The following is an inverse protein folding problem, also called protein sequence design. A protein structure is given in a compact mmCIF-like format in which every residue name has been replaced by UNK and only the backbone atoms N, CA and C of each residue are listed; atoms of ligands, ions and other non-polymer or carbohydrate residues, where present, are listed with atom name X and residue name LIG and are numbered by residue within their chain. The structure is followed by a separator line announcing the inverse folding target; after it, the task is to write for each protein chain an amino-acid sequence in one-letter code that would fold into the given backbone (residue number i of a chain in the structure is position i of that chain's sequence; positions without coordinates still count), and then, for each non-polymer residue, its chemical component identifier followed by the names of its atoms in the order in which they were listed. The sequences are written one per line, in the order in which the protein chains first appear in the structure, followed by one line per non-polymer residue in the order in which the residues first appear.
data_IF_895829271375
#
_entry.id   IF_895829271375
#
_cell.length_a   1.000
_cell.length_b   1.000
_cell.length_c   1.000
_cell.angle_alpha   90.00
_cell.angle_beta   90.00
_cell.angle_gamma   90.00
#
_symmetry.space_group_name_H-M   'P 1'
#
loop_
_entity.id
_entity.type
_entity.pdbx_description
1 polymer ?
#
# COMPACT_ATOMS: atom_id res chain seq x y z
N UNK A 1 -23.85 -32.57 29.27
CA UNK A 1 -24.28 -32.37 28.40
C UNK A 1 -23.17 -31.39 27.57
N UNK A 2 -22.12 -31.97 26.61
CA UNK A 2 -21.32 -31.06 26.20
C UNK A 2 -21.79 -30.15 25.43
N UNK A 3 -21.87 -29.00 25.40
CA UNK A 3 -21.75 -27.75 24.52
C UNK A 3 -20.88 -27.99 23.21
N UNK A 4 -21.57 -28.17 22.08
CA UNK A 4 -20.98 -27.70 21.05
C UNK A 4 -19.71 -27.08 20.82
N UNK A 5 -18.57 -27.16 20.90
CA UNK A 5 -17.27 -26.01 20.47
C UNK A 5 -17.86 -25.78 19.18
N UNK A 6 -18.41 -24.74 19.30
CA UNK A 6 -18.61 -23.86 17.59
C UNK A 6 -17.30 -23.90 17.54
N UNK A 7 -16.62 -24.70 16.61
CA UNK A 7 -15.59 -24.70 16.09
C UNK A 7 -15.14 -23.54 14.91
N UNK A 8 -14.77 -22.47 15.50
CA UNK A 8 -14.98 -21.31 14.76
C UNK A 8 -14.30 -21.49 13.34
N UNK A 9 -14.66 -21.99 12.31
CA UNK A 9 -14.47 -21.98 10.58
C UNK A 9 -14.19 -20.50 10.44
N UNK A 10 -13.42 -19.39 10.91
CA UNK A 10 -13.17 -18.26 10.49
C UNK A 10 -12.34 -18.83 8.94
N UNK A 11 -11.49 -19.15 8.48
CA UNK A 11 -10.56 -19.61 7.34
C UNK A 11 -11.27 -19.47 6.64
N UNK A 12 -12.35 -20.59 6.42
CA UNK A 12 -13.19 -20.45 5.16
C UNK A 12 -14.60 -20.12 4.86
N UNK A 13 -15.03 -19.23 6.43
CA UNK A 13 -16.02 -17.90 6.37
C UNK A 13 -15.11 -16.59 6.00
N UNK A 14 -14.07 -16.32 6.06
CA UNK A 14 -12.98 -15.40 5.75
C UNK A 14 -12.90 -15.07 4.39
N UNK A 15 -12.59 -16.23 4.09
CA UNK A 15 -12.35 -16.48 2.36
C UNK A 15 -14.00 -16.19 1.53
N UNK A 16 -14.63 -16.47 2.13
CA UNK A 16 -16.00 -16.62 1.65
C UNK A 16 -16.92 -15.64 1.29
N UNK A 17 -16.20 -14.34 3.06
CA UNK A 17 -16.78 -13.13 2.94
C UNK A 17 -15.48 -12.04 2.01
N UNK A 18 -14.84 -12.56 1.87
CA UNK A 18 -13.42 -11.77 0.91
C UNK A 18 -14.24 -11.62 -0.53
N UNK A 19 -14.39 -12.95 -0.95
CA UNK A 19 -14.60 -13.20 -2.47
C UNK A 19 -16.10 -12.46 -2.71
N UNK A 20 -17.11 -12.50 -1.80
CA UNK A 20 -18.43 -12.17 -1.69
C UNK A 20 -18.09 -10.74 -1.62
N UNK A 21 -17.50 -10.18 -1.04
CA UNK A 21 -17.07 -8.28 -0.98
C UNK A 21 -16.52 -7.95 -1.87
N UNK A 22 -15.54 -8.57 -2.53
CA UNK A 22 -15.18 -8.14 -4.01
C UNK A 22 -15.99 -8.21 -4.75
N UNK A 23 -16.86 -9.40 -5.03
CA UNK A 23 -17.85 -9.47 -6.12
C UNK A 23 -18.73 -8.44 -6.07
N UNK A 24 -19.42 -8.14 -4.84
CA UNK A 24 -20.54 -7.07 -4.21
C UNK A 24 -20.26 -5.60 -4.76
N UNK A 25 -19.25 -5.74 -4.48
CA UNK A 25 -18.34 -4.20 -5.03
C UNK A 25 -17.77 -4.13 -6.25
N UNK A 26 -17.04 -5.22 -7.15
CA UNK A 26 -17.58 -4.53 -8.26
C UNK A 26 -18.32 -5.23 -9.54
N UNK A 27 -20.24 -5.26 -8.53
CA UNK A 27 -20.94 -5.38 -9.05
C UNK A 27 -21.58 -3.88 -9.01
N UNK A 28 -21.58 -3.68 -7.74
CA UNK A 28 -22.67 -2.16 -7.20
C UNK A 28 -21.81 -1.46 -7.13
N UNK A 29 -20.43 -1.22 -6.52
CA UNK A 29 -19.83 -0.16 -5.66
C UNK A 29 -19.00 0.84 -6.59
N UNK A 30 -18.76 0.28 -7.95
CA UNK A 30 -17.59 0.96 -9.26
C UNK A 30 -18.61 1.46 -10.03
N UNK A 31 -18.92 2.64 -10.14
CA UNK A 31 -19.42 3.43 -11.72
C UNK A 31 -19.04 3.41 -12.44
N UNK A 32 -20.10 3.38 -13.89
CA UNK A 32 -19.53 2.89 -14.86
C UNK A 32 -19.22 4.35 -15.44
N UNK A 33 -19.28 5.50 -15.41
CA UNK A 33 -19.04 6.47 -15.84
C UNK A 33 -17.49 6.78 -15.34
N UNK A 34 -17.04 7.25 -17.26
CA UNK A 34 -15.36 7.23 -17.12
C UNK A 34 -15.38 8.84 -15.95
N UNK A 35 -14.26 8.29 -15.66
CA UNK A 35 -13.70 9.12 -14.27
C UNK A 35 -12.13 9.52 -15.10
N UNK A 36 -11.69 11.01 -14.47
CA UNK A 36 -10.65 11.99 -15.04
C UNK A 36 -9.79 10.99 -16.08
N UNK A 37 -8.75 10.80 -16.47
CA UNK A 37 -8.33 10.58 -17.72
C UNK A 37 -8.66 9.06 -18.28
N UNK A 38 -9.61 8.47 -18.02
CA UNK A 38 -10.29 7.61 -18.88
C UNK A 38 -11.13 8.05 -20.06
N UNK A 39 -11.33 9.18 -19.88
CA UNK A 39 -12.40 9.43 -20.99
C UNK A 39 -10.85 10.01 -22.57
N UNK A 40 -9.47 10.22 -21.65
CA UNK A 40 -8.61 10.89 -22.59
C UNK A 40 -8.09 9.37 -23.52
N UNK A 41 -8.04 8.21 -22.56
CA UNK A 41 -7.36 7.34 -23.09
C UNK A 41 -8.28 6.63 -24.10
N UNK A 42 -9.84 6.84 -23.67
CA UNK A 42 -10.88 6.40 -24.76
C UNK A 42 -10.85 7.14 -26.17
N UNK A 43 -10.30 7.88 -26.18
CA UNK A 43 -9.77 9.12 -27.49
C UNK A 43 -8.94 8.53 -28.41
N UNK A 44 -7.64 7.83 -27.49
CA UNK A 44 -6.25 7.82 -28.68
C UNK A 44 -6.41 6.94 -29.74
N UNK A 45 -7.35 5.84 -29.57
CA UNK A 45 -7.10 4.91 -30.60
C UNK A 45 -8.08 5.32 -31.92
N UNK A 46 -8.84 6.51 -31.40
CA UNK A 46 -9.87 7.37 -32.58
C UNK A 46 -8.54 7.70 -33.49
N UNK A 47 -7.48 8.54 -33.62
CA UNK A 47 -6.62 9.82 -33.40
C UNK A 47 -5.34 8.56 -34.24
N UNK A 48 -4.85 7.80 -33.78
CA UNK A 48 -3.73 6.90 -33.12
C UNK A 48 -4.07 5.50 -33.83
N UNK A 49 -3.10 4.52 -34.34
CA UNK A 49 -2.86 3.24 -34.52
C UNK A 49 -2.31 2.82 -33.15
N UNK A 50 -2.67 2.12 -32.62
CA UNK A 50 -1.71 1.46 -31.34
C UNK A 50 -0.34 1.50 -31.22
N UNK A 51 0.43 1.39 -31.95
CA UNK A 51 1.73 1.44 -32.42
C UNK A 51 1.88 2.70 -32.43
N UNK A 52 1.48 3.97 -33.56
CA UNK A 52 1.96 5.11 -33.21
C UNK A 52 1.54 5.97 -31.93
N UNK A 53 0.45 5.47 -31.50
CA UNK A 53 0.13 5.86 -29.83
C UNK A 53 1.39 5.58 -28.95
N UNK A 54 1.96 4.61 -28.81
CA UNK A 54 2.75 3.98 -27.86
C UNK A 54 4.00 4.41 -28.40
N UNK A 55 4.43 4.74 -29.97
CA UNK A 55 5.81 5.40 -29.83
C UNK A 55 5.90 7.21 -29.96
N UNK A 56 4.45 7.54 -30.15
CA UNK A 56 4.28 9.06 -29.59
C UNK A 56 4.53 9.04 -28.10
N UNK A 57 4.15 8.41 -26.69
CA UNK A 57 4.21 8.07 -25.63
C UNK A 57 5.54 8.02 -25.09
N UNK A 58 5.93 7.24 -26.08
CA UNK A 58 7.18 7.13 -25.44
C UNK A 58 8.29 8.02 -25.42
N UNK A 59 8.26 8.88 -26.43
CA UNK A 59 8.73 10.16 -26.97
C UNK A 59 8.53 11.25 -26.12
N UNK A 60 7.35 10.99 -25.82
CA UNK A 60 6.95 12.94 -25.31
C UNK A 60 6.05 12.77 -23.93
N UNK A 61 5.90 11.28 -23.26
CA UNK A 61 5.44 11.20 -22.56
C UNK A 61 5.66 10.47 -21.20
N UNK A 62 5.94 9.10 -21.86
CA UNK A 62 5.97 8.07 -20.12
C UNK A 62 7.28 6.57 -20.52
N UNK A 63 7.93 6.10 -20.31
CA UNK A 63 8.31 5.10 -20.67
C UNK A 63 7.16 3.40 -20.32
N UNK A 64 5.58 3.61 -19.58
CA UNK A 64 4.84 2.78 -19.61
C UNK A 64 4.00 1.86 -19.76
N UNK A 65 5.02 1.53 -21.49
CA UNK A 65 4.60 1.27 -22.47
C UNK A 65 3.41 0.05 -22.80
N UNK A 66 3.83 -1.07 -21.83
CA UNK A 66 2.62 -2.34 -21.41
C UNK A 66 1.37 -1.48 -20.76
N UNK A 67 1.40 -0.67 -19.81
CA UNK A 67 0.44 -0.61 -19.38
C UNK A 67 -0.28 0.32 -20.03
N UNK A 68 0.29 1.32 -20.81
CA UNK A 68 -0.33 2.28 -21.62
C UNK A 68 -1.05 1.28 -22.95
N UNK A 69 -0.78 0.43 -23.22
CA UNK A 69 -1.15 -0.52 -24.69
C UNK A 69 -1.91 -0.90 -23.60
N UNK A 70 -2.06 -1.61 -22.36
CA UNK A 70 -3.79 -2.29 -21.95
C UNK A 70 -4.82 -1.20 -21.62
N UNK A 71 -4.58 0.13 -21.06
CA UNK A 71 -5.39 0.84 -20.62
C UNK A 71 -6.05 1.25 -22.18
N UNK A 72 -5.15 1.99 -23.11
CA UNK A 72 -6.21 1.87 -24.30
C UNK A 72 -6.86 1.15 -24.85
N UNK A 73 -6.44 -0.04 -24.83
CA UNK A 73 -7.41 -0.80 -25.35
C UNK A 73 -8.75 -1.44 -24.49
N UNK A 74 -8.16 -1.79 -22.84
CA UNK A 74 -9.58 -2.40 -22.06
C UNK A 74 -10.25 -1.51 -21.85
N UNK A 75 -9.95 0.42 -21.65
CA UNK A 75 -11.07 1.41 -21.54
C UNK A 75 -12.12 0.83 -22.64
N UNK A 76 -12.50 0.36 -23.27
CA UNK A 76 -13.43 0.56 -24.10
C UNK A 76 -14.10 -1.09 -23.84
N UNK A 77 -13.87 -1.93 -22.92
CA UNK A 77 -14.35 -2.95 -22.72
C UNK A 77 -14.76 -3.06 -20.93
N UNK A 78 -15.30 -1.83 -20.26
CA UNK A 78 -15.35 -1.79 -18.60
C UNK A 78 -16.43 -3.02 -17.93
N UNK A 79 -16.66 -3.98 -18.52
CA UNK A 79 -17.17 -4.88 -18.44
C UNK A 79 -16.13 -6.31 -17.87
N UNK A 80 -14.79 -6.54 -18.76
CA UNK A 80 -14.09 -7.05 -19.13
C UNK A 80 -12.76 -6.41 -17.95
N UNK A 81 -12.93 -5.19 -17.88
CA UNK A 81 -11.98 -4.74 -16.53
C UNK A 81 -12.41 -4.68 -15.49
N UNK A 82 -13.60 -4.79 -15.11
CA UNK A 82 -14.12 -5.24 -13.67
C UNK A 82 -13.85 -6.48 -13.08
N UNK A 83 -14.19 -7.76 -14.25
CA UNK A 83 -13.83 -8.91 -14.08
C UNK A 83 -12.33 -8.99 -13.85
N UNK A 84 -11.61 -8.66 -14.53
CA UNK A 84 -10.05 -8.83 -14.49
C UNK A 84 -9.64 -8.29 -13.15
N UNK A 85 -9.90 -6.79 -12.66
CA UNK A 85 -9.73 -6.12 -11.57
C UNK A 85 -9.91 -6.73 -9.97
N UNK A 86 -11.53 -7.12 -10.16
CA UNK A 86 -11.61 -8.66 -8.94
C UNK A 86 -11.31 -9.33 -8.92
N UNK A 87 -10.13 -10.45 -9.90
CA UNK A 87 -9.69 -11.69 -9.90
C UNK A 87 -8.45 -10.76 -9.06
N UNK A 88 -7.65 -9.50 -10.27
CA UNK A 88 -5.79 -9.17 -9.51
C UNK A 88 -6.62 -8.75 -8.11
N UNK A 89 -7.56 -8.19 -7.37
CA UNK A 89 -7.76 -7.87 -5.94
C UNK A 89 -7.36 -9.07 -4.83
N UNK A 90 -8.19 -9.74 -5.70
CA UNK A 90 -8.20 -11.58 -4.77
C UNK A 90 -6.87 -12.01 -4.97
N UNK A 91 -5.63 -11.69 -6.10
CA UNK A 91 -4.62 -12.13 -5.74
C UNK A 91 -3.89 -11.10 -5.30
N UNK A 92 -3.84 -10.04 -5.31
CA UNK A 92 -2.97 -9.09 -4.40
C UNK A 92 -3.24 -9.68 -2.87
N UNK A 93 -4.37 -10.39 -2.19
CA UNK A 93 -4.88 -10.49 -1.13
C UNK A 93 -4.12 -11.85 -0.81
N UNK A 94 -4.31 -12.83 -1.66
CA UNK A 94 -3.59 -13.97 -1.29
C UNK A 94 -1.94 -13.81 -0.96
N UNK A 95 -1.61 -13.04 -2.29
CA UNK A 95 -0.28 -12.65 -2.24
C UNK A 95 0.54 -12.09 -1.09
N UNK A 96 -0.15 -10.80 -0.69
CA UNK A 96 0.21 -10.54 0.81
C UNK A 96 0.41 -11.21 2.01
N UNK A 97 -1.06 -12.40 1.61
CA UNK A 97 -1.06 -13.03 2.84
C UNK A 97 -0.20 -14.57 3.05
N UNK A 98 0.31 -14.84 1.44
CA UNK A 98 1.64 -15.68 1.26
C UNK A 98 2.77 -15.15 1.79
N UNK A 99 3.36 -13.58 1.87
CA UNK A 99 4.22 -12.51 2.02
C UNK A 99 4.23 -12.69 3.69
N UNK A 100 2.99 -12.03 4.26
CA UNK A 100 2.87 -12.17 5.45
C UNK A 100 3.12 -13.19 6.66
N UNK A 101 2.42 -14.64 5.66
CA UNK A 101 2.31 -15.91 6.79
C UNK A 101 3.46 -16.62 7.34
N UNK A 102 4.75 -16.63 6.50
CA UNK A 102 5.61 -17.37 6.84
C UNK A 102 6.32 -17.15 8.43
N UNK A 103 5.85 -17.82 9.63
CA UNK A 103 6.37 -17.86 10.62
C UNK A 103 5.05 -17.70 11.68
N UNK A 104 3.66 -17.52 11.31
CA UNK A 104 2.67 -17.27 11.74
C UNK A 104 1.74 -18.26 11.78
N UNK A 105 1.04 -18.47 12.70
CA UNK A 105 -0.40 -19.86 13.03
C UNK A 105 -1.50 -19.68 11.91
N UNK A 106 -1.26 -18.59 11.14
CA UNK A 106 -2.70 -18.39 10.17
C UNK A 106 -2.33 -19.37 8.86
N UNK A 107 -3.30 -19.86 8.68
CA UNK A 107 -4.01 -20.66 7.90
C UNK A 107 -4.33 -19.64 6.80
N UNK A 108 -3.49 -20.35 5.42
CA UNK A 108 -3.84 -19.77 4.29
C UNK A 108 -5.32 -18.82 3.93
N UNK A 109 -6.39 -19.39 4.01
CA UNK A 109 -7.88 -18.81 3.67
C UNK A 109 -7.71 -17.81 4.91
N UNK A 110 -7.68 -18.20 6.68
CA UNK A 110 -7.58 -17.30 7.28
C UNK A 110 -7.15 -16.01 7.38
N UNK A 111 -5.60 -16.12 6.80
CA UNK A 111 -4.70 -14.82 6.88
C UNK A 111 -5.65 -14.08 5.29
N UNK A 112 -5.81 -14.90 4.10
CA UNK A 112 -6.24 -13.97 3.01
C UNK A 112 -7.36 -13.11 4.06
N UNK A 113 -8.05 -13.69 3.90
CA UNK A 113 -9.24 -12.66 4.57
C UNK A 113 -9.26 -11.97 5.47
N UNK A 114 -8.21 -12.20 6.71
CA UNK A 114 -8.04 -10.98 7.19
C UNK A 114 -7.00 -9.82 6.67
N UNK A 115 -6.38 -10.00 5.40
CA UNK A 115 -5.94 -8.77 4.46
C UNK A 115 -6.52 -8.25 3.64
N UNK A 116 -7.45 -8.90 3.32
CA UNK A 116 -8.46 -8.23 3.06
C UNK A 116 -9.56 -7.34 4.08
N UNK A 117 -9.52 -7.87 5.02
CA UNK A 117 -10.37 -7.01 5.32
C UNK A 117 -9.19 -5.33 6.11
N UNK A 118 -7.97 -5.91 6.47
CA UNK A 118 -6.74 -4.84 6.73
C UNK A 118 -6.70 -3.80 5.49
N UNK A 119 -7.00 -4.44 4.35
CA UNK A 119 -6.97 -3.45 3.29
C UNK A 119 -8.16 -2.71 2.70
N UNK A 120 -9.47 -3.36 3.00
CA UNK A 120 -10.64 -2.58 3.45
C UNK A 120 -10.92 -1.14 4.31
N UNK A 121 -9.47 -1.30 5.27
CA UNK A 121 -9.52 -0.28 6.42
C UNK A 121 -8.42 0.48 6.21
N UNK A 122 -7.93 0.92 4.70
CA UNK A 122 -7.32 1.88 4.10
C UNK A 122 -8.42 3.47 3.78
N UNK A 123 -7.51 4.26 3.82
CA UNK A 123 -8.31 5.61 3.36
C UNK A 123 -8.93 5.97 2.34
N UNK A 124 -10.59 5.36 1.68
CA UNK A 124 -11.43 5.64 1.04
C UNK A 124 -11.23 6.28 0.10
N UNK A 125 -10.21 7.47 -0.38
CA UNK A 125 -9.47 7.87 -1.56
C UNK A 125 -8.50 7.57 -2.12
N UNK A 126 -8.21 6.63 -1.20
CA UNK A 126 -6.47 5.61 -1.40
C UNK A 126 -7.29 4.39 -2.09
N UNK A 127 -7.72 3.68 -1.80
CA UNK A 127 -8.37 2.67 -2.43
C UNK A 127 -9.02 2.46 -3.48
N UNK A 128 -9.96 3.68 -3.65
CA UNK A 128 -10.65 4.44 -4.76
C UNK A 128 -9.96 4.36 -5.93
N UNK A 129 -9.09 5.71 -5.80
CA UNK A 129 -7.69 5.75 -6.79
C UNK A 129 -6.65 4.71 -7.19
N UNK A 130 -6.43 3.67 -6.11
CA UNK A 130 -5.69 2.74 -6.13
C UNK A 130 -5.71 1.96 -7.20
N UNK A 131 -7.43 1.03 -6.62
CA UNK A 131 -8.28 -0.13 -7.01
C UNK A 131 -9.29 -0.17 -7.76
N UNK A 132 -10.38 1.10 -7.35
CA UNK A 132 -11.52 1.26 -8.03
C UNK A 132 -11.58 2.04 -9.09
N UNK A 133 -10.53 2.51 -9.46
CA UNK A 133 -10.59 3.53 -10.50
C UNK A 133 -9.69 2.86 -12.23
N UNK A 134 -10.52 3.17 -13.14
CA UNK A 134 -9.89 2.09 -14.07
C UNK A 134 -8.05 2.26 -14.42
N UNK A 135 -7.96 3.72 -14.90
CA UNK A 135 -6.53 4.51 -15.22
C UNK A 135 -6.04 3.68 -13.88
N UNK A 136 -6.29 4.13 -12.38
CA UNK A 136 -5.96 3.96 -11.06
C UNK A 136 -5.50 2.38 -11.14
N UNK A 137 -6.22 1.72 -11.24
CA UNK A 137 -5.64 0.34 -11.11
C UNK A 137 -5.11 -0.30 -11.78
N UNK A 138 -4.96 0.37 -13.13
CA UNK A 138 -3.82 -0.52 -14.14
C UNK A 138 -2.13 0.43 -13.89
N UNK A 139 -2.32 1.28 -12.94
CA UNK A 139 -0.83 1.69 -12.81
C UNK A 139 -0.40 1.53 -11.30
N UNK A 140 -1.59 0.49 -10.33
CA UNK A 140 -1.48 0.22 -9.50
C UNK A 140 -1.40 -0.67 -8.65
N UNK A 141 -2.45 -1.37 -8.87
CA UNK A 141 -3.19 -2.22 -8.10
C UNK A 141 -2.60 -3.22 -8.75
N UNK A 142 -2.92 -3.55 -10.26
CA UNK A 142 -2.34 -4.70 -11.25
C UNK A 142 -0.86 -4.72 -11.12
N UNK A 143 0.35 -3.42 -11.31
CA UNK A 143 1.36 -3.89 -11.19
C UNK A 143 1.62 -4.70 -9.68
N UNK A 144 1.36 -3.72 -8.88
CA UNK A 144 1.57 -3.89 -7.00
C UNK A 144 1.43 -5.39 -6.98
N UNK A 145 0.30 -5.84 -7.35
CA UNK A 145 -0.39 -7.27 -6.93
C UNK A 145 0.95 -7.85 -8.09
N UNK A 146 1.30 -8.00 -9.04
CA UNK A 146 2.41 -8.70 -9.92
C UNK A 146 3.72 -8.37 -9.89
N UNK A 147 4.08 -7.08 -8.62
CA UNK A 147 5.27 -7.38 -7.95
C UNK A 147 4.93 -7.82 -6.46
N UNK A 148 3.82 -8.17 -5.75
CA UNK A 148 3.87 -8.94 -4.45
C UNK A 148 4.18 -10.23 -4.97
N UNK A 149 3.35 -10.91 -6.23
CA UNK A 149 3.63 -12.21 -6.35
C UNK A 149 5.19 -12.52 -7.32
N UNK A 150 6.21 -11.45 -7.18
CA UNK A 150 7.18 -11.31 -8.10
C UNK A 150 8.00 -12.02 -6.82
N UNK A 151 7.59 -11.45 -5.54
CA UNK A 151 8.42 -12.08 -4.16
C UNK A 151 8.18 -12.73 -3.97
N UNK A 152 7.15 -13.79 -3.65
CA UNK A 152 6.49 -15.11 -3.61
C UNK A 152 7.76 -16.08 -3.34
N UNK A 153 8.24 -16.77 -4.44
CA UNK A 153 9.41 -17.52 -4.73
C UNK A 153 10.18 -17.14 -4.06
N UNK A 154 10.79 -15.94 -3.49
CA UNK A 154 12.13 -15.20 -3.15
C UNK A 154 11.70 -15.42 -1.79
N UNK A 155 11.28 -15.44 -1.19
CA UNK A 155 10.44 -15.30 0.27
C UNK A 155 10.23 -16.41 0.95
N UNK A 156 9.23 -17.33 -0.04
CA UNK A 156 8.76 -18.63 0.86
C UNK A 156 10.00 -19.93 0.63
N UNK A 157 10.49 -20.77 1.71
CA UNK A 157 11.64 -21.41 1.44
C UNK A 157 10.74 -22.84 0.76
N UNK A 158 9.86 -22.40 -0.04
CA UNK A 158 9.09 -24.14 -0.86
C UNK A 158 9.73 -24.40 -2.07
N UNK A 159 10.31 -25.28 -2.78
CA UNK A 159 10.20 -25.51 -3.59
C UNK A 159 9.45 -25.13 -4.72
N UNK A 160 9.56 -24.27 -5.72
CA UNK A 160 8.65 -23.86 -6.91
C UNK A 160 9.12 -24.58 -7.96
N UNK A 161 7.88 -24.97 -9.04
CA UNK A 161 8.21 -25.50 -10.61
C UNK A 161 8.71 -24.24 -11.39
N UNK A 162 9.41 -24.85 -12.09
CA UNK A 162 9.51 -23.14 -13.58
C UNK A 162 8.95 -22.82 -13.67
N UNK A 163 7.34 -23.49 -13.96
CA UNK A 163 6.26 -22.78 -14.59
C UNK A 163 6.25 -21.17 -13.39
N UNK A 164 5.96 -21.52 -12.37
CA UNK A 164 5.89 -20.90 -11.38
C UNK A 164 7.29 -19.65 -11.10
N UNK A 165 8.54 -20.09 -11.02
CA UNK A 165 9.75 -19.28 -11.46
C UNK A 165 9.44 -18.34 -12.49
N UNK A 166 9.14 -19.09 -14.12
CA UNK A 166 8.42 -17.94 -15.17
C UNK A 166 7.40 -16.99 -14.89
N UNK A 167 6.78 -17.60 -14.11
CA UNK A 167 5.33 -16.40 -14.18
C UNK A 167 6.01 -15.09 -12.99
N UNK A 168 7.21 -15.58 -11.58
CA UNK A 168 7.42 -14.43 -10.67
C UNK A 168 8.46 -13.72 -11.68
N UNK A 169 9.43 -14.14 -13.08
CA UNK A 169 10.00 -13.17 -13.88
C UNK A 169 9.36 -12.10 -14.47
N UNK A 170 8.18 -12.77 -15.49
CA UNK A 170 6.87 -12.11 -16.18
C UNK A 170 6.25 -10.37 -15.01
N UNK A 171 5.81 -11.31 -13.79
CA UNK A 171 5.53 -10.59 -13.08
C UNK A 171 6.35 -10.02 -12.37
N UNK A 172 7.45 -9.74 -12.34
CA UNK A 172 8.71 -8.77 -12.15
C UNK A 172 8.89 -7.97 -12.92
N UNK A 173 9.11 -8.38 -14.47
CA UNK A 173 9.04 -7.28 -15.20
C UNK A 173 7.90 -6.04 -15.83
N UNK A 174 6.91 -7.09 -15.39
CA UNK A 174 5.48 -6.01 -15.59
C UNK A 174 5.10 -5.23 -14.63
N UNK A 175 5.91 -5.71 -13.13
CA UNK A 175 5.55 -4.67 -12.34
C UNK A 175 6.44 -3.65 -11.85
N UNK A 176 8.02 -3.72 -12.94
CA UNK A 176 8.43 -2.89 -13.20
C UNK A 176 8.00 -1.06 -14.14
N UNK A 177 6.56 -1.27 -14.58
CA UNK A 177 6.25 -0.27 -14.98
C UNK A 177 5.48 0.97 -14.14
N UNK A 178 5.46 0.81 -13.14
CA UNK A 178 5.49 1.18 -11.97
C UNK A 178 6.23 1.99 -11.44
N UNK A 179 6.48 3.02 -11.57
CA UNK A 179 7.93 3.98 -11.03
C UNK A 179 7.83 3.70 -9.83
N UNK A 180 7.14 3.87 -9.16
CA UNK A 180 6.85 3.95 -7.86
C UNK A 180 7.85 3.06 -7.08
N UNK A 181 6.79 1.88 -7.57
CA UNK A 181 7.27 0.33 -7.40
C UNK A 181 8.50 -0.68 -7.61
N UNK A 182 9.15 0.17 -8.88
CA UNK A 182 10.12 -0.38 -9.16
C UNK A 182 11.11 0.58 -8.68
N UNK A 183 11.24 1.24 -8.14
CA UNK A 183 12.55 1.95 -6.82
C UNK A 183 12.14 1.36 -5.44
N UNK A 184 11.19 0.23 -5.17
CA UNK A 184 11.10 -0.36 -4.27
C UNK A 184 11.74 -1.97 -4.53
N UNK A 185 10.78 -2.21 -5.46
CA UNK A 185 11.20 -3.93 -6.15
C UNK A 185 12.30 -4.30 -6.27
N UNK A 186 13.46 -3.30 -7.15
CA UNK A 186 14.85 -3.51 -7.53
C UNK A 186 16.08 -3.94 -6.30
N UNK A 187 15.82 -2.86 -5.47
CA UNK A 187 16.51 -3.29 -4.14
C UNK A 187 16.29 -4.56 -3.42
N UNK A 188 15.14 -4.39 -3.04
CA UNK A 188 14.47 -5.56 -2.41
C UNK A 188 14.86 -6.95 -2.71
N UNK A 189 14.71 -6.74 -4.21
CA UNK A 189 14.95 -8.09 -4.98
C UNK A 189 16.29 -8.46 -4.59
N UNK A 190 16.78 -7.59 -5.14
CA UNK A 190 18.87 -7.56 -5.18
C UNK A 190 18.90 -8.16 -3.74
N UNK A 191 18.50 -7.16 -2.51
CA UNK A 191 18.76 -7.89 -1.17
C UNK A 191 18.18 -9.17 -1.22
N UNK A 192 17.07 -9.23 -1.49
CA UNK A 192 16.77 -11.19 -1.19
C UNK A 192 17.49 -11.93 -1.90
N UNK A 193 18.07 -11.83 -3.12
CA UNK A 193 18.39 -12.85 -4.04
C UNK A 193 20.08 -12.79 -3.12
N UNK A 194 20.93 -11.73 -3.18
CA UNK A 194 22.24 -11.76 -1.82
C UNK A 194 21.67 -12.44 -0.95
N UNK A 195 20.90 -11.95 -0.16
CA UNK A 195 20.56 -12.86 1.03
C UNK A 195 20.43 -14.59 1.05
N UNK A 196 19.70 -14.93 -0.16
CA UNK A 196 19.55 -15.91 -0.57
C UNK A 196 20.95 -16.85 -1.13
N UNK A 197 21.93 -16.02 -1.91
CA UNK A 197 23.47 -16.35 -1.99
C UNK A 197 24.07 -16.74 -0.87
N UNK A 198 24.16 -15.79 -0.38
CA UNK A 198 25.09 -15.82 1.37
C UNK A 198 24.45 -17.44 2.10
N UNK A 199 23.00 -17.91 1.84
CA UNK A 199 22.87 -18.98 2.14
C UNK A 199 23.37 -19.93 1.85
N UNK A 200 23.67 -20.06 -0.03
CA UNK A 200 23.80 -20.82 -1.04
C UNK A 200 22.51 -21.64 -1.36
N UNK A 201 21.59 -20.71 -0.99
CA UNK A 201 19.58 -21.33 -1.69
C UNK A 201 19.53 -20.30 -3.06
N UNK A 202 20.21 -19.52 -3.78
CA UNK A 202 20.14 -18.67 -4.74
C UNK A 202 19.95 -19.72 -5.96
N UNK A 203 19.58 -19.36 -6.83
CA UNK A 203 19.24 -19.90 -8.08
C UNK A 203 19.13 -18.87 -9.61
N UNK A 204 19.75 -19.92 -10.66
CA UNK A 204 19.45 -19.07 -11.53
C UNK A 204 18.32 -18.25 -11.49
N UNK A 205 17.14 -19.02 -11.77
CA UNK A 205 15.75 -17.76 -11.63
C UNK A 205 15.91 -16.72 -10.70
N UNK A 206 16.23 -16.33 -9.89
CA UNK A 206 16.56 -15.53 -8.59
C UNK A 206 17.44 -14.41 -9.57
N UNK A 207 18.38 -14.80 -10.22
CA UNK A 207 19.11 -13.68 -11.00
C UNK A 207 18.25 -13.05 -12.15
N UNK A 208 18.00 -14.46 -12.86
CA UNK A 208 17.35 -13.96 -13.88
C UNK A 208 15.64 -12.88 -14.11
N UNK A 209 15.38 -13.45 -12.79
CA UNK A 209 14.20 -12.15 -12.37
C UNK A 209 14.90 -10.91 -12.06
N UNK A 210 15.63 -10.89 -11.25
CA UNK A 210 16.52 -9.58 -11.06
C UNK A 210 16.78 -8.79 -12.10
N UNK A 211 17.56 -9.43 -13.14
CA UNK A 211 17.81 -9.75 -14.35
C UNK A 211 16.70 -8.43 -15.30
N UNK A 212 15.52 -9.52 -15.25
CA UNK A 212 14.72 -9.19 -15.95
C UNK A 212 13.98 -7.52 -15.07
N UNK A 213 13.64 -7.45 -14.10
CA UNK A 213 13.48 -6.71 -13.35
C UNK A 213 14.19 -5.15 -13.53
N UNK A 214 15.60 -5.21 -13.11
CA UNK A 214 16.47 -4.11 -13.73
C UNK A 214 16.29 -4.06 -15.40
N UNK A 215 16.60 -4.60 -16.44
CA UNK A 215 16.38 -4.09 -17.91
C UNK A 215 14.39 -3.88 -18.08
N UNK A 216 13.91 -3.95 -17.31
CA UNK A 216 12.52 -3.29 -17.57
C UNK A 216 12.23 -1.89 -17.33
N UNK A 217 12.72 -1.39 -15.97
CA UNK A 217 12.74 -0.71 -15.08
C UNK A 217 13.61 0.39 -16.01
N UNK A 218 14.89 0.47 -16.45
CA UNK A 218 15.89 0.90 -17.12
C UNK A 218 15.19 1.24 -18.08
N UNK A 219 14.68 0.25 -19.12
CA UNK A 219 13.53 0.77 -20.00
C UNK A 219 12.18 1.76 -20.12
N UNK A 220 11.80 1.70 -18.90
CA UNK A 220 10.74 2.48 -18.27
C UNK A 220 10.98 3.67 -17.84
N UNK A 221 12.38 4.00 -17.16
CA UNK A 221 12.99 5.22 -16.44
C UNK A 221 13.77 6.10 -17.71
N UNK A 222 14.13 5.27 -19.05
CA UNK A 222 15.21 5.82 -19.52
C UNK A 222 14.25 6.32 -20.61
N UNK A 223 13.09 6.58 -20.84
CA UNK A 223 11.77 6.79 -21.74
C UNK A 223 12.45 8.29 -21.78
N UNK A 224 12.51 9.01 -23.15
CA UNK A 224 12.85 10.26 -23.05
C UNK A 224 11.92 11.12 -22.77
N UNK A 225 10.66 10.63 -23.21
CA UNK A 225 8.88 11.04 -22.51
C UNK A 225 8.89 11.17 -20.82
N UNK A 226 9.84 10.66 -20.18
CA UNK A 226 9.65 11.69 -18.66
C UNK A 226 10.09 12.56 -18.79
N UNK A 227 11.53 12.84 -19.80
CA UNK A 227 11.87 14.29 -19.05
C UNK A 227 10.87 15.50 -19.27
N UNK A 228 10.16 15.14 -20.80
CA UNK A 228 8.90 16.42 -21.36
C UNK A 228 8.35 15.90 -20.50
N UNK A 229 7.54 15.22 -20.12
CA UNK A 229 6.56 15.24 -18.96
C UNK A 229 6.97 16.14 -17.62
N UNK A 230 8.05 15.90 -17.31
CA UNK A 230 8.85 16.67 -16.04
C UNK A 230 8.88 17.88 -16.44
N UNK A 231 9.05 18.14 -17.37
CA UNK A 231 9.35 19.76 -17.54
C UNK A 231 7.84 20.53 -18.01
N UNK A 232 6.91 19.73 -18.60
CA UNK A 232 5.22 20.02 -18.53
C UNK A 232 4.94 19.94 -17.52
N UNK A 233 5.15 18.78 -16.51
CA UNK A 233 4.29 19.14 -15.37
C UNK A 233 4.62 20.12 -14.11
N UNK A 234 6.50 19.96 -14.57
CA UNK A 234 6.74 21.59 -13.79
C UNK A 234 6.39 22.70 -14.29
N UNK A 235 6.39 23.39 -15.57
CA UNK A 235 5.70 24.24 -15.65
C UNK A 235 4.43 24.78 -15.64
N UNK A 236 3.45 23.40 -16.08
CA UNK A 236 1.75 23.56 -15.59
C UNK A 236 1.38 23.50 -13.81
N UNK A 237 1.91 22.62 -13.50
CA UNK A 237 1.71 22.49 -11.88
C UNK A 237 2.57 22.44 -10.85
N UNK A 238 3.73 22.94 -11.10
CA UNK A 238 4.94 23.26 -9.83
C UNK A 238 5.56 23.49 -10.41
N UNK A 239 5.65 25.32 -10.72
CA UNK A 239 6.71 25.97 -11.26
C UNK A 239 7.98 26.39 -10.52
N UNK A 240 7.98 26.85 -9.66
CA UNK A 240 9.34 26.37 -8.44
C UNK A 240 9.76 25.11 -8.33
N UNK A 241 9.14 23.79 -8.66
CA UNK A 241 9.87 22.87 -8.08
C UNK A 241 11.40 23.08 -8.66
N UNK A 242 11.80 23.33 -9.69
CA UNK A 242 13.30 23.38 -9.69
C UNK A 242 14.24 24.27 -9.11
N UNK A 243 13.42 24.67 -7.98
CA UNK A 243 14.23 26.10 -6.86
C UNK A 243 14.02 25.64 -5.80
N UNK A 244 13.58 24.14 -5.57
CA UNK A 244 13.51 23.70 -4.54
C UNK A 244 14.93 22.70 -3.99
N UNK A 245 15.34 22.83 -2.83
CA UNK A 245 16.32 21.93 -2.82
C UNK A 245 15.92 20.87 -2.30
N UNK A 246 17.09 20.16 -2.28
CA UNK A 246 16.81 18.41 -1.67
C UNK A 246 16.11 17.98 0.08
N UNK A 247 16.12 19.38 0.88
CA UNK A 247 15.23 19.34 2.23
C UNK A 247 14.21 19.86 2.36
N UNK A 248 13.70 20.62 1.42
CA UNK A 248 12.25 21.12 0.92
C UNK A 248 11.79 19.51 0.11
N UNK A 249 12.24 18.85 -1.06
CA UNK A 249 11.25 17.89 -1.51
C UNK A 249 11.34 16.97 -0.64
N UNK A 250 12.14 16.97 0.56
CA UNK A 250 12.27 15.57 1.60
C UNK A 250 11.10 16.32 2.62
N UNK A 251 10.50 17.73 2.90
CA UNK A 251 9.87 18.18 3.42
C UNK A 251 8.07 18.28 2.74
N UNK A 252 8.41 17.92 1.59
CA UNK A 252 7.35 17.11 0.53
C UNK A 252 6.82 15.95 1.05
N UNK A 253 7.92 15.33 1.08
CA UNK A 253 7.43 14.03 0.93
C UNK A 253 7.25 13.55 2.50
N UNK A 254 7.59 14.23 3.65
CA UNK A 254 7.27 14.28 5.12
C UNK A 254 5.44 14.43 4.93
N UNK A 255 5.41 15.64 4.54
CA UNK A 255 3.96 15.92 4.63
C UNK A 255 3.10 15.10 3.99
N UNK A 256 3.46 14.48 2.69
CA UNK A 256 3.17 13.06 1.91
C UNK A 256 2.37 12.16 3.25
N UNK A 257 3.30 11.59 3.63
CA UNK A 257 3.12 10.43 4.84
C UNK A 257 2.86 10.98 5.90
N UNK A 258 2.57 11.96 6.58
CA UNK A 258 2.14 12.41 7.53
C UNK A 258 0.59 12.95 7.10
N UNK A 259 0.23 13.33 6.15
CA UNK A 259 -1.26 13.17 5.79
C UNK A 259 -1.60 11.75 4.82
N UNK A 260 -1.11 10.77 4.38
CA UNK A 260 -1.74 9.47 4.33
C UNK A 260 -1.60 8.60 5.77
N UNK A 261 -0.99 8.94 6.34
CA UNK A 261 -0.83 8.05 8.13
C UNK A 261 -1.74 8.88 8.95
N UNK A 262 -2.05 10.27 8.84
CA UNK A 262 -2.71 11.08 10.30
C UNK A 262 -4.27 11.12 9.46
N UNK A 263 -4.85 10.75 7.96
CA UNK A 263 -5.92 10.92 7.67
C UNK A 263 -7.18 10.08 8.58
N UNK A 264 -7.99 10.93 9.15
CA UNK A 264 -9.09 10.37 10.19
C UNK A 264 -9.87 9.02 9.25
N UNK A 265 -9.47 8.86 8.43
CA UNK A 265 -10.31 8.11 7.49
C UNK A 265 -9.47 6.81 7.26
N UNK A 266 -8.01 6.86 7.36
CA UNK A 266 -7.40 5.50 7.78
C UNK A 266 -7.67 4.74 8.86
N UNK A 267 -8.78 3.91 8.37
CA UNK A 267 -8.65 3.25 9.82
C UNK A 267 -7.85 2.18 10.13
N UNK A 268 -7.12 1.56 8.85
CA UNK A 268 -5.65 1.01 8.82
C UNK A 268 -4.99 1.22 9.85
N UNK A 269 -4.06 2.57 9.84
CA UNK A 269 -3.24 3.23 10.36
C UNK A 269 -3.88 3.20 11.91
N UNK A 270 -4.84 3.55 12.37
CA UNK A 270 -5.36 3.48 13.59
C UNK A 270 -5.39 2.26 14.38
N UNK A 271 -5.91 0.60 13.02
CA UNK A 271 -5.57 -0.53 14.01
C UNK A 271 -4.72 -0.86 14.14
N UNK A 272 -3.41 -0.45 13.07
CA UNK A 272 -2.13 -1.41 13.12
C UNK A 272 -1.29 -0.39 14.87
N UNK A 273 -1.96 0.74 14.76
CA UNK A 273 -1.33 1.81 15.83
C UNK A 273 -2.26 0.68 17.09
N UNK A 274 -3.01 0.73 17.53
CA UNK A 274 -4.24 0.57 18.26
C UNK A 274 -3.47 -1.15 18.57
N UNK A 275 -3.55 -1.99 18.08
CA UNK A 275 -2.72 -3.47 17.78
C UNK A 275 -1.02 -2.51 18.49
N UNK A 276 -0.15 -2.00 18.37
CA UNK A 276 1.26 -1.78 18.71
C UNK A 276 1.19 -1.65 20.07
N UNK A 277 0.04 -0.66 20.26
CA UNK A 277 -0.12 0.02 21.46
C UNK A 277 -0.46 -1.37 22.51
N UNK A 278 -1.82 -2.48 21.98
CA UNK A 278 -1.79 -3.42 22.87
C UNK A 278 -0.51 -4.66 22.83
N UNK A 279 0.76 -4.56 22.39
CA UNK A 279 1.64 -5.14 21.98
C UNK A 279 2.71 -4.62 22.78
N UNK A 280 3.04 -2.99 22.71
CA UNK A 280 3.88 -2.23 23.86
C UNK A 280 3.87 -2.91 25.28
N UNK A 281 2.27 -3.14 25.81
CA UNK A 281 2.63 -3.44 27.19
C UNK A 281 3.21 -4.62 27.62
N UNK A 282 3.58 -5.77 27.23
CA UNK A 282 4.41 -6.92 27.21
C UNK A 282 6.06 -6.30 26.86
N UNK A 283 6.18 -5.50 25.86
CA UNK A 283 8.00 -5.62 24.89
C UNK A 283 8.60 -4.83 26.38
N UNK A 284 9.76 -5.65 26.53
CA UNK A 284 10.69 -5.42 27.60
C UNK A 284 11.19 -4.29 27.31
N UNK A 285 10.71 -3.51 27.09
CA UNK A 285 10.84 -1.31 27.30
C UNK A 285 11.56 -1.04 28.71
N UNK A 286 12.34 0.04 28.60
CA UNK A 286 12.02 1.07 29.49
C UNK A 286 10.96 1.26 30.51
N UNK A 287 10.57 1.48 31.52
CA UNK A 287 8.95 2.11 31.81
C UNK A 287 8.57 3.26 31.29
N UNK A 288 9.85 4.64 31.36
CA UNK A 288 9.76 5.90 30.88
C UNK A 288 9.43 5.71 28.78
N UNK A 289 9.83 4.96 28.80
CA UNK A 289 9.90 4.74 27.21
C UNK A 289 8.62 4.25 26.80
N UNK A 290 8.38 3.41 27.19
CA UNK A 290 7.05 2.83 27.25
C UNK A 290 6.04 3.65 27.50
N UNK A 291 6.06 4.71 28.58
CA UNK A 291 5.03 5.48 28.72
C UNK A 291 4.67 6.91 27.68
N UNK A 292 5.89 7.15 27.23
CA UNK A 292 5.96 7.95 26.03
C UNK A 292 5.31 7.69 24.86
N UNK A 293 5.95 6.19 24.29
CA UNK A 293 4.88 5.64 23.11
C UNK A 293 3.66 5.65 23.62
N UNK A 294 2.83 5.05 24.58
CA UNK A 294 2.00 4.82 24.93
C UNK A 294 1.13 5.71 24.74
N UNK A 295 1.54 6.98 25.48
CA UNK A 295 0.49 8.19 25.60
C UNK A 295 0.90 8.73 23.82
N UNK A 296 1.53 8.91 22.87
CA UNK A 296 1.47 9.70 21.87
C UNK A 296 0.53 8.56 20.94
N UNK A 297 0.52 7.21 21.15
CA UNK A 297 -0.48 6.06 20.13
C UNK A 297 -1.51 6.46 20.47
N UNK A 298 -2.03 6.56 22.11
CA UNK A 298 -3.14 7.43 22.86
C UNK A 298 -3.85 8.28 22.28
N UNK A 299 -3.01 9.33 22.59
CA UNK A 299 -3.28 10.32 21.59
C UNK A 299 -3.49 10.42 20.06
N UNK A 300 -2.92 10.04 19.45
CA UNK A 300 -3.16 9.35 17.69
C UNK A 300 -4.43 8.72 17.53
N UNK A 301 -4.72 7.88 18.45
CA UNK A 301 -6.07 7.46 18.62
C UNK A 301 -7.16 7.95 18.84
N UNK A 302 -7.13 8.77 19.92
CA UNK A 302 -8.04 9.85 20.22
C UNK A 302 -8.15 10.76 19.09
N UNK A 303 -7.05 11.08 18.42
CA UNK A 303 -7.14 12.50 17.42
C UNK A 303 -8.48 11.49 16.15
N UNK A 304 -8.29 10.29 15.87
CA UNK A 304 -8.89 9.46 14.75
C UNK A 304 -10.03 9.59 15.19
N UNK A 305 -10.38 8.99 16.60
CA UNK A 305 -12.25 8.81 17.31
C UNK A 305 -12.42 10.09 17.26
N UNK A 306 -12.16 11.51 17.62
CA UNK A 306 -12.51 12.78 17.62
C UNK A 306 -13.32 13.39 16.22
N UNK A 307 -12.35 12.99 15.19
CA UNK A 307 -12.42 13.47 13.74
C UNK A 307 -12.85 12.57 12.92
N UNK A 308 -14.02 11.62 13.36
CA UNK A 308 -14.66 11.08 12.59
C UNK A 308 -15.96 12.15 11.91
N UNK A 309 -15.71 11.78 10.35
CA UNK A 309 -15.69 12.89 9.11
C UNK A 309 -17.62 13.18 9.48
N UNK A 310 -18.36 12.17 10.35
CA UNK A 310 -19.86 12.90 10.37
C UNK A 310 -20.08 13.29 11.77
N UNK A 311 -19.13 13.52 12.34
CA UNK A 311 -19.36 14.69 13.41
C UNK A 311 -19.09 16.37 12.82
N UNK A 312 -20.01 16.68 12.80
CA UNK A 312 -20.18 18.30 12.71
C UNK A 312 -18.76 19.03 13.20
N UNK A 313 -18.07 19.65 13.37
CA UNK A 313 -16.64 19.94 14.02
C UNK A 313 -15.97 20.86 13.30
N UNK A 314 -15.80 21.58 12.18
CA UNK A 314 -15.00 22.76 11.42
C UNK A 314 -13.64 22.75 12.36
N UNK A 315 -13.91 23.20 13.97
CA UNK A 315 -12.20 23.59 14.75
C UNK A 315 -11.34 22.51 14.66
N UNK A 316 -11.84 21.21 15.11
CA UNK A 316 -11.07 19.92 15.26
C UNK A 316 -10.31 19.37 13.86
N UNK A 317 -11.12 19.83 12.84
CA UNK A 317 -10.69 19.23 11.20
C UNK A 317 -9.24 20.28 11.16
N UNK A 318 -9.32 21.74 11.34
CA UNK A 318 -8.26 22.56 11.49
C UNK A 318 -7.00 22.56 12.48
N UNK A 319 -6.86 21.29 13.03
CA UNK A 319 -5.87 20.65 13.80
C UNK A 319 -5.35 19.51 13.26
N UNK A 320 -5.68 19.02 12.05
CA UNK A 320 -5.06 18.13 11.15
C UNK A 320 -3.45 19.19 10.30
N UNK A 321 -2.65 18.55 10.60
CA UNK A 321 -1.68 19.45 9.64
C UNK A 321 -2.10 19.47 8.51
N UNK A 322 -1.80 20.97 7.89
CA UNK A 322 -1.86 21.30 6.59
C UNK A 322 -0.93 20.98 5.91
N UNK A 323 -0.56 20.81 4.58
CA UNK A 323 0.06 20.82 3.60
C UNK A 323 1.43 22.56 4.26
N UNK A 324 2.58 21.76 4.03
CA UNK A 324 3.37 22.98 4.33
C UNK A 324 3.73 24.08 3.32
N UNK A 325 2.57 24.46 2.57
CA UNK A 325 2.96 25.21 1.20
C UNK A 325 2.24 26.35 1.46
N UNK A 326 2.93 27.87 0.05
CA UNK A 326 2.38 29.00 0.52
C UNK A 326 2.60 29.60 1.73
N UNK A 327 1.69 30.57 2.05
CA UNK A 327 1.40 31.20 2.97
C UNK A 327 1.47 30.63 4.53
N UNK A 328 1.47 29.34 4.77
CA UNK A 328 1.35 28.01 5.54
C UNK A 328 2.52 28.48 6.26
N UNK A 329 3.75 28.69 5.22
CA UNK A 329 5.24 28.15 5.64
C UNK A 329 5.70 29.65 6.82
N UNK A 330 4.86 30.70 7.01
CA UNK A 330 4.88 31.90 8.47
C UNK A 330 4.21 31.38 9.73
N UNK A 331 3.39 30.20 9.51
CA UNK A 331 2.41 29.97 10.43
C UNK A 331 3.36 28.92 11.80
N UNK A 332 3.87 29.17 12.59
CA UNK A 332 4.89 28.09 14.05
C UNK A 332 3.80 27.53 14.40
N UNK A 333 2.28 27.28 14.32
CA UNK A 333 1.37 25.93 14.65
C UNK A 333 1.21 25.13 13.72
N UNK A 334 1.61 25.69 12.19
CA UNK A 334 1.36 24.41 11.17
C UNK A 334 2.55 23.78 11.16
N UNK A 335 3.66 24.18 11.70
CA UNK A 335 4.82 23.58 11.74
C UNK A 335 5.16 22.74 13.25
N UNK A 336 4.55 23.31 13.98
CA UNK A 336 3.83 22.03 15.49
C UNK A 336 3.27 21.07 15.16
N UNK A 337 2.60 21.47 14.13
CA UNK A 337 1.36 20.36 13.70
C UNK A 337 1.86 19.48 12.75
N UNK A 338 2.80 19.67 12.35
CA UNK A 338 3.84 18.64 11.15
C UNK A 338 4.68 17.99 11.61
N UNK A 339 5.40 18.60 12.66
CA UNK A 339 6.43 18.32 13.35
C UNK A 339 5.73 17.11 14.77
N UNK A 340 4.69 17.09 15.21
CA UNK A 340 4.33 16.46 16.43
C UNK A 340 3.43 15.25 14.96
N UNK A 341 3.15 15.49 13.95
CA UNK A 341 2.41 14.04 12.88
C UNK A 341 3.85 13.74 12.63
N UNK A 342 4.94 14.27 12.07
CA UNK A 342 6.28 12.92 12.01
C UNK A 342 6.44 12.02 13.23
N UNK A 343 6.53 13.03 14.11
CA UNK A 343 7.03 12.21 15.53
C UNK A 343 5.80 10.89 15.57
N UNK A 344 4.64 11.40 15.56
CA UNK A 344 3.62 10.27 15.78
C UNK A 344 3.59 8.86 15.01
N UNK A 345 4.10 9.23 13.66
CA UNK A 345 4.18 8.47 12.69
C UNK A 345 5.72 7.49 13.01
N UNK A 346 6.70 8.59 13.33
CA UNK A 346 7.87 7.41 14.17
C UNK A 346 7.86 6.61 15.20
N UNK A 347 6.95 7.31 16.41
CA UNK A 347 6.36 6.44 17.44
C UNK A 347 5.75 5.21 17.52
N UNK A 348 4.84 5.15 16.46
CA UNK A 348 3.52 4.43 15.57
C UNK A 348 5.15 3.11 15.20
N UNK A 349 6.03 3.37 13.98
CA UNK A 349 7.05 2.68 13.94
C UNK A 349 7.52 1.52 14.57
N UNK A 350 8.29 2.56 15.66
CA UNK A 350 9.04 2.18 16.65
C UNK A 350 8.01 1.05 17.56
N UNK A 351 6.87 1.47 17.75
CA UNK A 351 6.02 0.53 18.83
C UNK A 351 5.59 -0.14 18.41
N UNK A 352 5.21 -0.37 16.61
CA UNK A 352 4.80 -1.75 16.11
C UNK A 352 6.13 -2.58 15.57
N UNK A 353 7.13 -2.11 15.34
CA UNK A 353 8.71 -2.79 15.26
C UNK A 353 9.27 -3.40 16.97
N UNK A 354 9.01 -2.86 17.82
CA UNK A 354 9.23 -3.56 18.99
C UNK A 354 8.04 -4.62 19.49
N UNK A 355 6.82 -4.60 18.90
CA UNK A 355 5.97 -5.73 19.13
C UNK A 355 6.49 -7.18 19.35
N UNK A 356 7.44 -7.51 18.15
CA UNK A 356 8.17 -8.24 17.66
C UNK A 356 9.22 -8.92 18.66
N UNK A 357 9.77 -7.94 19.77
CA UNK A 357 10.88 -8.11 20.53
C UNK A 357 11.57 -9.47 20.72
N UNK A 358 10.78 -10.43 20.90
CA UNK A 358 10.90 -12.03 21.16
C UNK A 358 11.76 -12.63 19.99
N UNK A 359 11.61 -11.96 18.98
CA UNK A 359 13.05 -12.40 17.74
C UNK A 359 13.50 -10.95 17.01
N UNK A 360 14.53 -10.83 17.07
CA UNK A 360 15.11 -9.79 16.70
C UNK A 360 14.90 -9.27 15.06
N UNK A 361 14.91 -11.13 14.41
CA UNK A 361 15.17 -10.78 12.59
C UNK A 361 13.33 -10.17 12.48
N UNK A 362 12.62 -11.02 12.96
CA UNK A 362 11.21 -10.48 12.78
C UNK A 362 11.05 -9.26 13.15
N UNK A 363 11.78 -8.39 14.18
CA UNK A 363 11.73 -6.78 14.67
C UNK A 363 11.98 -5.95 13.28
N UNK A 364 13.60 -6.63 12.85
CA UNK A 364 13.95 -6.11 12.20
C UNK A 364 12.95 -6.44 10.07
N UNK A 365 12.80 -6.80 10.24
CA UNK A 365 11.80 -7.34 9.05
C UNK A 365 10.87 -6.60 8.98
N UNK A 366 10.14 -6.47 10.07
CA UNK A 366 9.06 -5.43 10.37
C UNK A 366 9.03 -3.92 9.69
N UNK A 367 10.04 -3.56 10.68
CA UNK A 367 10.96 -2.14 11.00
C UNK A 367 11.17 -2.05 9.54
N UNK A 368 12.11 -2.92 8.80
CA UNK A 368 12.89 -2.77 7.22
C UNK A 368 11.37 -2.61 6.51
N UNK A 369 10.28 -3.28 6.51
CA UNK A 369 8.56 -3.26 5.38
C UNK A 369 8.29 -1.70 6.06
N UNK A 370 8.39 -1.52 7.31
CA UNK A 370 7.91 0.01 7.46
C UNK A 370 8.46 1.18 7.22
N UNK A 371 9.68 1.07 6.89
CA UNK A 371 10.86 1.61 6.58
C UNK A 371 10.68 2.55 4.60
N UNK A 372 10.80 1.14 4.43
CA UNK A 372 10.80 0.86 2.91
C UNK A 372 9.14 1.15 2.29
N UNK A 373 8.07 0.82 2.85
CA UNK A 373 6.81 1.66 2.80
C UNK A 373 7.15 3.47 2.83
N UNK A 374 7.17 3.79 3.90
CA UNK A 374 7.57 4.96 4.12
C UNK A 374 8.21 5.88 3.05
N UNK A 375 9.67 5.02 2.91
CA UNK A 375 10.30 5.85 1.85
C UNK A 375 10.01 5.84 -0.02
N UNK A 376 9.06 4.62 0.21
CA UNK A 376 8.09 4.55 -1.21
C UNK A 376 7.05 5.64 -0.98
N UNK A 377 6.75 6.43 -0.30
CA UNK A 377 5.62 7.82 -0.13
C UNK A 377 6.78 9.08 -0.01
N UNK A 378 7.71 8.64 0.88
CA UNK A 378 8.33 9.63 0.91
C UNK A 378 9.43 9.92 -0.62
N UNK A 379 9.70 9.53 -1.35
CA UNK A 379 9.91 9.48 -2.70
C UNK A 379 9.32 10.72 -3.85
N UNK A 380 7.82 10.86 -3.49
CA UNK A 380 7.33 11.40 -4.01
C UNK A 380 7.28 12.53 -4.18
N UNK A 381 8.15 13.44 -2.99
CA UNK A 381 8.21 14.81 -2.63
C UNK A 381 9.66 15.43 -3.95
N UNK A 382 10.18 14.66 -4.57
CA UNK A 382 11.22 14.41 -5.59
C UNK A 382 10.27 14.45 -7.08
N UNK A 383 9.07 14.14 -7.07
CA UNK A 383 8.15 14.43 -8.13
C UNK A 383 7.74 15.72 -8.16
N UNK A 384 7.49 16.33 -9.75
CA UNK A 384 6.42 17.97 -9.32
C UNK A 384 5.08 17.73 -9.34
N UNK A 385 4.53 16.04 -9.58
CA UNK A 385 3.12 15.92 -9.35
C UNK A 385 2.84 15.31 -8.59
N UNK A 386 3.99 16.07 -6.81
CA UNK A 386 3.86 15.20 -5.63
C UNK A 386 2.12 15.92 -5.47
N UNK A 387 1.93 17.13 -5.55
CA UNK A 387 0.43 17.60 -5.49
C UNK A 387 -0.71 17.24 -5.66
N UNK A 388 -0.91 16.57 -6.98
CA UNK A 388 -2.01 15.92 -8.23
C UNK A 388 -1.78 14.31 -8.07
N UNK A 389 -1.33 13.66 -7.67
CA UNK A 389 -1.19 12.32 -7.16
C UNK A 389 -2.16 12.11 -6.49
N UNK A 390 -2.80 12.86 -5.63
CA UNK A 390 -3.95 12.01 -4.76
C UNK A 390 -3.27 11.25 -3.97
N UNK A 391 -4.26 10.54 -3.15
CA UNK A 391 -4.06 9.43 -2.38
C UNK A 391 -3.23 8.19 -2.55
N UNK A 392 -3.62 7.51 -3.73
CA UNK A 392 -3.46 6.27 -5.04
C UNK A 392 -1.70 6.42 -4.45
N UNK A 393 -0.95 7.23 -4.15
CA UNK A 393 0.95 6.94 -4.38
C UNK A 393 0.85 6.75 -2.50
N UNK A 394 -0.31 7.09 -1.91
CA UNK A 394 0.37 5.78 -0.68
C UNK A 394 -0.21 4.67 -0.48
N UNK A 395 -0.43 4.20 -1.54
CA UNK A 395 -1.13 2.85 -1.69
C UNK A 395 -0.18 1.69 -1.16
N UNK A 396 1.14 2.18 -1.78
CA UNK A 396 2.61 0.52 -1.12
C UNK A 396 2.88 0.76 0.26
N UNK A 397 2.63 2.13 0.80
CA UNK A 397 2.92 2.60 1.59
C UNK A 397 1.44 1.46 2.91
N UNK A 398 0.93 1.91 2.27
CA UNK A 398 -0.72 1.52 3.42
C UNK A 398 -0.60 -0.35 3.18
N UNK A 399 -0.06 -0.98 1.75
CA UNK A 399 0.12 -2.26 2.01
C UNK A 399 1.22 -3.07 3.02
N UNK A 400 2.35 -1.96 3.31
CA UNK A 400 3.30 -2.13 4.82
C UNK A 400 2.40 -2.95 5.72
N UNK A 401 1.47 -1.62 6.09
CA UNK A 401 0.84 -1.66 7.18
C UNK A 401 -0.19 -3.17 7.23
N UNK A 402 -0.76 -3.45 6.20
CA UNK A 402 -1.23 -4.27 6.34
C UNK A 402 -0.18 -6.01 6.43
N UNK A 403 0.76 -5.98 6.06
CA UNK A 403 1.48 -6.65 6.57
C UNK A 403 2.05 -7.07 8.09
N UNK A 404 2.25 -6.15 8.06
CA UNK A 404 2.22 -5.42 9.70
C UNK A 404 1.21 -5.82 10.99
N UNK A 405 -0.07 -5.28 10.19
CA UNK A 405 -0.95 -5.48 11.44
C UNK A 405 -1.50 -7.11 11.35
N UNK A 406 -1.23 -7.98 10.15
CA UNK A 406 -1.57 -9.15 10.00
C UNK A 406 -0.72 -9.78 11.30
N UNK A 407 0.76 -9.18 10.84
CA UNK A 407 1.51 -9.85 12.08
C UNK A 407 1.73 -9.91 13.34
N UNK A 408 0.92 -8.35 13.78
CA UNK A 408 0.86 -8.11 15.10
C UNK A 408 -0.28 -8.74 15.61
N UNK A 409 -1.61 -8.85 15.19
CA UNK A 409 -2.50 -10.06 15.66
C UNK A 409 -2.25 -11.46 15.98
N UNK A 410 -1.42 -12.38 14.78
CA UNK A 410 -0.92 -13.53 15.36
C UNK A 410 -0.03 -12.93 16.43
N UNK A 411 0.89 -12.14 16.40
CA UNK A 411 1.67 -11.75 17.79
C UNK A 411 0.94 -11.99 19.52
N UNK A 412 -0.13 -11.03 18.84
CA UNK A 412 -1.22 -10.66 19.98
C UNK A 412 -1.84 -12.20 20.83
N UNK A 413 -2.15 -13.20 19.34
CA UNK A 413 -2.90 -14.21 19.45
C UNK A 413 -1.32 -15.60 20.36
N UNK A 414 -0.23 -15.08 20.06
CA UNK A 414 0.69 -15.53 21.19
C UNK A 414 0.96 -15.18 22.78
N UNK A 415 0.61 -13.99 22.64
CA UNK A 415 1.01 -13.08 23.60
C UNK A 415 -0.28 -13.70 24.69
N UNK A 416 -1.63 -12.77 24.22
CA UNK A 416 -2.44 -12.52 24.81
C UNK A 416 -3.52 -13.82 24.66
N UNK A 417 -3.00 -15.11 24.32
CA UNK A 417 -4.22 -15.80 23.62
C UNK A 417 -5.41 -15.65 22.67
N UNK A 418 -6.00 -17.23 22.09
CA UNK A 418 -6.73 -16.72 20.91
C UNK A 418 -7.80 -16.45 21.15
N UNK A 419 -8.93 -15.69 22.52
CA UNK A 419 -9.57 -15.37 22.67
C UNK A 419 -9.56 -14.11 22.40
N UNK A 420 -8.59 -13.68 22.99
CA UNK A 420 -8.34 -11.67 22.84
C UNK A 420 -7.89 -11.58 20.71
N UNK A 421 -7.02 -12.47 20.40
CA UNK A 421 -6.89 -12.13 18.77
C UNK A 421 -8.70 -12.38 18.30
N UNK A 422 -9.28 -13.20 18.94
CA UNK A 422 -10.82 -13.45 18.33
C UNK A 422 -11.67 -12.31 18.26
N UNK A 423 -11.20 -11.77 19.68
CA UNK A 423 -11.94 -10.18 19.34
C UNK A 423 -11.79 -9.66 18.93
N UNK A 424 -10.44 -9.08 18.46
CA UNK A 424 -9.75 -7.70 17.73
C UNK A 424 -10.11 -8.28 16.29
N UNK A 425 -9.90 -9.45 15.92
CA UNK A 425 -10.13 -9.46 14.56
C UNK A 425 -11.66 -9.82 14.45
N UNK A 426 -12.76 -10.06 15.43
CA UNK A 426 -13.98 -9.55 14.79
C UNK A 426 -14.44 -8.38 14.66
N UNK A 427 -14.06 -7.10 15.87
CA UNK A 427 -13.85 -6.13 15.76
C UNK A 427 -13.45 -5.24 13.57
N UNK A 428 -11.82 -5.97 13.70
CA UNK A 428 -11.39 -5.08 12.56
C UNK A 428 -12.33 -6.05 11.44
N UNK A 429 -12.89 -7.27 11.24
CA UNK A 429 -14.06 -7.58 10.38
C UNK A 429 -15.07 -6.31 10.25
N UNK A 430 -15.93 -6.50 11.44
CA UNK A 430 -16.85 -5.53 11.35
C UNK A 430 -16.79 -4.15 10.57
N UNK A 431 -16.22 -3.44 10.99
CA UNK A 431 -15.34 -2.19 10.60
C UNK A 431 -15.05 -2.38 8.77
N UNK A 432 -14.40 -3.31 8.57
CA UNK A 432 -13.56 -3.48 7.00
C UNK A 432 -15.77 -3.71 6.54
N UNK A 433 -16.17 -4.76 7.34
CA UNK A 433 -17.64 -5.01 6.65
C UNK A 433 -18.58 -3.67 6.36
N UNK A 434 -18.59 -2.95 7.40
CA UNK A 434 -18.63 -1.43 7.40
C UNK A 434 -18.42 -0.53 6.54
N UNK A 435 -17.46 -0.80 6.34
CA UNK A 435 -16.80 -0.16 4.68
C UNK A 435 -17.30 -0.66 3.87
N UNK A 436 -16.99 -2.08 3.58
CA UNK A 436 -17.59 -2.49 1.83
C UNK A 436 -19.18 -1.73 1.75
N UNK A 437 -19.69 -2.67 2.76
CA UNK A 437 -21.30 -1.83 2.70
C UNK A 437 -21.06 -0.19 1.83
N UNK A 438 -20.75 0.77 2.85
CA UNK A 438 -20.39 2.15 2.36
C UNK A 438 -19.71 2.11 1.15
N UNK A 439 -18.83 1.61 0.80
CA UNK A 439 -18.48 1.78 -0.64
C UNK A 439 -19.34 1.21 -1.43
N UNK A 440 -20.39 0.66 -1.32
CA UNK A 440 -21.38 -0.17 -2.08
C UNK A 440 -22.61 0.73 -2.40
N UNK A 441 -22.28 1.76 -1.88
CA UNK A 441 -23.37 2.68 -1.63
C UNK A 441 -22.87 4.75 -2.19
N UNK A 442 -22.00 4.46 -2.59
CA UNK A 442 -21.50 5.86 -3.07
C UNK A 442 -21.45 5.47 -4.39
#
# INVERSE_FOLDING_TARGET
MSAPRLRWHWPLLGLAWMLASIASIHAFGISSAPVADDSYFASMLDTYTLRDYLVHRYHTWTGRLPIEALLVTIVHAPGLWRACNAVVMALLCVGLARLARPGTRWSWPGATGVVFALVMLMTPQAIYEACWWLTGSLNYLWPVTLGVWSLVPLVEDLPHRWQARLAACLAAALAAYCDQLALVLVPLTLGLCLWRARQRRASGWDWAQLALLCANAAFALSAPGNVERFREETGMRFPNFADLDVLEKLRIGLGLIERAMTDPRNYLFGTVTALALVLLWRAPLARWLKAVLAMVLAVSLLQMLLLIPHVPGEPLQRSLPPRLDGDAVWNARLYALSAWSAFTVGCVVIAAACGFWRDGREAARMLGLLLLGLASLGMMGFSPTAYLSGQRIAFLCLLALVVVGLRQLDRIGLDYGPRVRGGLLALIVVLASWRVTMAAFV
#
